data_IF_131627600168
#
_entry.id   IF_131627600168
#
_cell.length_a   1.000
_cell.length_b   1.000
_cell.length_c   1.000
_cell.angle_alpha   90.00
_cell.angle_beta   90.00
_cell.angle_gamma   90.00
#
_symmetry.space_group_name_H-M   'P 1'
#
loop_
_entity.id
_entity.type
_entity.pdbx_description
1 polymer ?
#
# COMPACT_ATOMS: atom_id res chain seq x y z
N UNK A 1 -28.40 -49.75 67.24
CA UNK A 1 -28.55 -49.14 66.01
C UNK A 1 -28.00 -47.91 65.49
N UNK A 2 -27.07 -48.54 64.29
CA UNK A 2 -25.98 -47.43 63.74
C UNK A 2 -26.48 -46.85 62.51
N UNK A 3 -27.09 -45.77 62.27
CA UNK A 3 -27.61 -45.25 61.02
C UNK A 3 -26.63 -44.41 60.31
N UNK A 4 -26.37 -45.27 59.28
CA UNK A 4 -25.80 -44.48 58.06
C UNK A 4 -26.14 -43.76 57.39
N UNK A 5 -25.73 -42.87 57.32
CA UNK A 5 -26.17 -41.35 56.22
C UNK A 5 -25.27 -41.59 55.18
N UNK A 6 -25.93 -41.79 53.51
CA UNK A 6 -25.15 -41.72 52.10
C UNK A 6 -25.49 -40.30 51.93
N UNK A 7 -24.12 -40.02 51.70
CA UNK A 7 -24.51 -38.77 50.92
C UNK A 7 -23.92 -39.03 49.98
N UNK A 8 -24.91 -38.41 49.25
CA UNK A 8 -25.09 -38.60 47.84
C UNK A 8 -24.09 -37.27 46.83
N UNK A 9 -23.01 -37.33 46.21
CA UNK A 9 -22.25 -36.52 45.42
C UNK A 9 -22.58 -36.55 44.28
N UNK A 10 -23.22 -34.89 44.06
CA UNK A 10 -23.72 -34.61 42.55
C UNK A 10 -22.21 -34.36 41.96
N UNK A 11 -21.98 -34.66 40.99
CA UNK A 11 -21.01 -34.12 40.34
C UNK A 11 -21.93 -33.49 39.09
N UNK A 12 -21.37 -31.42 39.69
CA UNK A 12 -21.78 -31.19 38.65
C UNK A 12 -20.79 -30.85 37.43
N UNK A 13 -20.96 -31.55 36.35
CA UNK A 13 -19.71 -31.41 35.07
C UNK A 13 -20.25 -29.60 34.70
N UNK A 14 -19.30 -28.93 34.85
CA UNK A 14 -19.30 -27.57 34.16
C UNK A 14 -19.01 -28.26 32.90
N UNK A 15 -19.45 -27.90 31.88
CA UNK A 15 -19.53 -27.60 30.69
C UNK A 15 -18.75 -26.15 30.14
N UNK A 16 -17.85 -26.05 30.44
CA UNK A 16 -16.68 -24.74 30.16
C UNK A 16 -16.67 -24.55 28.63
N UNK A 17 -18.00 -24.14 27.84
CA UNK A 17 -17.64 -23.36 26.71
C UNK A 17 -16.97 -22.47 26.76
N UNK A 18 -15.87 -23.02 25.94
CA UNK A 18 -14.65 -22.30 25.50
C UNK A 18 -15.25 -21.29 24.07
N UNK A 19 -15.75 -20.44 24.43
CA UNK A 19 -16.13 -19.19 23.51
C UNK A 19 -14.41 -19.12 23.17
N UNK A 20 -14.04 -19.41 22.11
CA UNK A 20 -13.30 -18.95 22.04
C UNK A 20 -13.41 -17.31 21.20
N UNK A 21 -13.48 -16.11 21.68
CA UNK A 21 -13.03 -15.23 21.63
C UNK A 21 -11.93 -14.93 20.88
N UNK A 22 -11.83 -14.95 19.87
CA UNK A 22 -10.65 -14.78 18.53
C UNK A 22 -10.00 -13.80 19.18
N UNK A 23 -9.44 -12.98 20.03
CA UNK A 23 -8.87 -11.95 20.48
C UNK A 23 -8.06 -11.63 18.57
N UNK A 24 -8.82 -10.68 18.50
CA UNK A 24 -8.39 -9.78 17.32
C UNK A 24 -6.97 -9.53 17.60
N UNK A 25 -5.98 -10.21 17.11
CA UNK A 25 -4.60 -9.29 17.86
C UNK A 25 -4.83 -8.04 16.88
N UNK A 26 -4.78 -7.23 17.84
CA UNK A 26 -4.76 -5.34 17.82
C UNK A 26 -3.51 -5.01 16.80
N UNK A 27 -3.37 -4.70 15.92
CA UNK A 27 -1.93 -4.50 15.35
C UNK A 27 -1.61 -3.29 15.79
N UNK A 28 -0.18 -3.47 16.44
CA UNK A 28 0.08 -2.27 16.66
C UNK A 28 1.05 -1.41 15.28
N UNK A 29 0.21 -0.80 14.94
CA UNK A 29 0.66 -0.13 13.67
C UNK A 29 -0.12 -0.37 12.30
N UNK A 30 0.01 0.51 11.47
CA UNK A 30 -0.14 0.11 10.09
C UNK A 30 0.95 -1.48 9.70
N UNK A 31 -0.01 -1.86 9.11
CA UNK A 31 0.63 -3.40 7.99
C UNK A 31 0.55 -2.59 6.55
N UNK A 32 1.84 -3.14 5.72
CA UNK A 32 1.68 -3.01 4.47
C UNK A 32 1.73 -4.50 3.98
N UNK A 33 0.76 -4.33 3.11
CA UNK A 33 0.65 -5.97 2.59
C UNK A 33 0.99 -5.83 1.11
N UNK A 34 1.31 -4.79 0.53
CA UNK A 34 1.47 -4.77 -0.78
C UNK A 34 2.25 -3.33 -0.93
N UNK A 35 3.35 -3.28 -1.39
CA UNK A 35 4.10 -2.17 -1.90
C UNK A 35 5.11 -2.50 -3.04
N UNK A 36 4.72 -1.60 -4.29
CA UNK A 36 4.37 -1.88 -5.42
C UNK A 36 4.49 -0.52 -6.14
N UNK A 37 5.50 -0.24 -6.09
CA UNK A 37 5.96 1.69 -6.73
C UNK A 37 6.32 1.42 -8.61
N UNK A 38 5.99 2.26 -9.50
CA UNK A 38 6.62 2.34 -10.53
C UNK A 38 7.86 3.00 -10.02
N UNK A 39 8.78 2.97 -11.18
CA UNK A 39 10.27 3.65 -11.52
C UNK A 39 10.01 4.82 -11.22
N UNK A 40 11.56 5.37 -10.29
CA UNK A 40 11.00 6.88 -10.16
C UNK A 40 12.28 7.21 -9.26
N UNK A 41 12.78 8.40 -9.63
CA UNK A 41 14.27 9.37 -8.95
C UNK A 41 14.14 9.10 -7.38
N UNK A 42 12.88 8.89 -6.68
CA UNK A 42 13.08 8.33 -5.28
C UNK A 42 13.11 6.57 -4.46
N UNK A 43 13.34 6.04 -5.33
CA UNK A 43 12.95 4.39 -5.31
C UNK A 43 14.82 4.22 -5.58
N UNK A 44 14.96 3.06 -4.48
CA UNK A 44 16.01 2.94 -3.95
C UNK A 44 16.88 3.88 -3.41
N UNK A 45 15.99 4.82 -3.25
CA UNK A 45 16.76 5.84 -1.99
C UNK A 45 17.28 5.61 -0.95
N UNK A 46 18.62 5.22 -0.36
CA UNK A 46 18.77 5.25 1.05
C UNK A 46 18.62 4.35 1.45
N UNK A 47 17.97 2.96 0.60
CA UNK A 47 17.56 1.29 1.06
C UNK A 47 17.68 0.64 0.28
N UNK A 48 18.06 -0.77 -0.16
CA UNK A 48 18.60 -1.70 -0.87
C UNK A 48 17.92 -2.97 -0.44
N UNK A 49 16.38 -2.77 -1.16
CA UNK A 49 15.96 -4.03 -1.23
C UNK A 49 15.69 -4.86 -1.99
N UNK A 50 15.58 -6.11 -2.16
CA UNK A 50 15.97 -6.99 -2.82
C UNK A 50 14.98 -8.17 -2.98
N UNK A 51 13.94 -8.04 -2.03
CA UNK A 51 12.51 -9.18 -2.46
C UNK A 51 11.26 -8.51 -2.28
N UNK A 52 10.26 -8.39 -1.93
CA UNK A 52 8.99 -7.49 -1.78
C UNK A 52 9.00 -7.57 -0.46
N UNK A 53 9.17 -8.60 0.08
CA UNK A 53 9.17 -8.83 1.44
C UNK A 53 9.78 -7.50 2.33
N UNK A 54 10.99 -7.21 1.84
CA UNK A 54 12.22 -6.35 2.73
C UNK A 54 11.19 -5.11 1.72
N UNK A 55 10.65 -4.93 0.57
CA UNK A 55 10.20 -3.81 0.53
C UNK A 55 9.28 -3.14 1.35
N UNK A 56 8.08 -4.72 1.64
CA UNK A 56 7.02 -4.43 2.43
C UNK A 56 6.94 -3.69 3.47
N UNK A 57 8.21 -4.37 4.25
CA UNK A 57 8.79 -3.93 5.73
C UNK A 57 9.37 -2.78 5.90
N UNK A 58 10.65 -2.26 4.61
CA UNK A 58 11.12 -0.90 4.29
C UNK A 58 9.54 -0.07 4.84
N UNK A 59 8.68 -0.37 3.57
CA UNK A 59 7.42 0.46 3.79
C UNK A 59 6.96 0.67 4.91
N UNK A 60 6.63 -0.34 5.48
CA UNK A 60 6.00 -0.33 6.95
C UNK A 60 6.67 0.60 7.78
N UNK A 61 7.72 0.69 7.83
CA UNK A 61 8.27 0.94 8.98
C UNK A 61 8.49 2.29 8.84
N UNK A 62 8.54 2.99 7.12
CA UNK A 62 8.28 4.56 7.18
C UNK A 62 7.48 4.82 7.57
N UNK A 63 5.88 4.34 7.36
CA UNK A 63 4.06 4.28 7.62
C UNK A 63 4.45 4.30 9.08
N UNK A 64 4.89 4.07 9.84
CA UNK A 64 4.89 3.57 11.41
C UNK A 64 5.58 4.67 11.80
N UNK A 65 6.91 5.36 11.07
CA UNK A 65 7.02 6.31 11.60
C UNK A 65 6.78 7.73 11.32
N UNK A 66 5.83 7.56 10.38
CA UNK A 66 5.21 8.70 9.61
C UNK A 66 5.97 9.89 8.10
N UNK A 67 6.97 9.19 8.07
CA UNK A 67 7.48 9.17 6.84
C UNK A 67 7.00 9.01 5.59
N UNK A 68 7.27 9.79 4.33
CA UNK A 68 6.76 9.25 3.11
C UNK A 68 7.81 8.50 2.60
N UNK A 69 6.61 7.62 1.71
CA UNK A 69 6.83 6.20 0.57
C UNK A 69 6.74 7.03 -0.48
N UNK A 70 7.74 6.71 -1.45
CA UNK A 70 7.54 6.97 -3.17
C UNK A 70 7.18 5.86 -3.82
N UNK A 71 5.89 6.31 -4.53
CA UNK A 71 5.12 5.53 -5.60
C UNK A 71 5.53 5.43 -6.50
N UNK A 72 6.90 6.65 -6.81
CA UNK A 72 7.10 6.67 -7.95
C UNK A 72 6.57 7.38 -8.99
N UNK A 73 6.18 6.75 -10.53
CA UNK A 73 5.51 7.23 -11.65
C UNK A 73 4.15 6.95 -11.74
N UNK A 74 3.28 7.07 -12.94
CA UNK A 74 1.96 6.55 -12.98
C UNK A 74 2.26 5.16 -12.35
N UNK A 75 0.98 4.64 -11.71
CA UNK A 75 0.37 2.92 -11.15
C UNK A 75 1.33 2.61 -10.19
N UNK A 76 2.49 3.87 -9.37
CA UNK A 76 2.69 2.78 -8.14
C UNK A 76 1.61 2.71 -7.52
N UNK A 77 2.02 2.14 -6.30
CA UNK A 77 0.37 1.91 -4.91
C UNK A 77 1.19 1.44 -4.08
N UNK A 78 0.43 0.90 -2.91
CA UNK A 78 0.87 0.38 -1.80
C UNK A 78 -0.71 0.17 -1.43
N UNK A 79 -0.58 -1.07 -0.45
CA UNK A 79 -1.51 -1.93 -0.19
C UNK A 79 -1.74 -1.21 1.48
N UNK A 80 -2.12 -1.14 2.09
CA UNK A 80 -1.95 -0.95 3.53
C UNK A 80 -3.39 -0.85 4.72
N UNK A 81 -2.83 -2.25 5.49
CA UNK A 81 -3.88 -2.56 6.45
C UNK A 81 -3.78 -1.75 7.65
N UNK A 82 -5.15 -1.14 7.85
CA UNK A 82 -4.93 0.05 8.69
C UNK A 82 -5.17 -0.99 10.78
N UNK A 83 -4.57 -0.29 10.95
CA UNK A 83 -4.42 -0.82 12.94
C UNK A 83 -5.60 -0.83 13.09
N UNK A 84 -6.75 -0.06 12.73
CA UNK A 84 -7.94 -0.11 13.59
C UNK A 84 -9.30 -0.21 12.72
N UNK A 85 -10.25 -0.70 12.67
CA UNK A 85 -11.28 -0.44 11.78
C UNK A 85 -11.98 1.01 11.22
N UNK A 86 -12.17 1.40 9.90
CA UNK A 86 -12.13 2.76 10.07
C UNK A 86 -13.67 3.01 9.80
N UNK A 87 -14.51 3.27 10.78
CA UNK A 87 -16.17 3.56 11.34
C UNK A 87 -16.05 5.17 10.42
N UNK A 88 -17.59 4.91 9.66
CA UNK A 88 -18.01 5.78 9.05
C UNK A 88 -18.53 7.15 9.68
N UNK A 89 -18.12 8.17 10.04
CA UNK A 89 -18.46 9.33 11.15
C UNK A 89 -19.10 10.45 10.62
N UNK A 90 -19.41 10.99 11.10
CA UNK A 90 -19.56 12.64 11.16
C UNK A 90 -18.07 13.12 10.57
N UNK A 91 -17.83 14.02 9.55
CA UNK A 91 -16.78 14.47 9.01
C UNK A 91 -15.53 13.24 8.29
N UNK A 92 -14.48 13.69 8.69
CA UNK A 92 -13.21 13.43 8.05
C UNK A 92 -12.88 11.73 8.93
N UNK A 93 -12.86 10.53 8.59
CA UNK A 93 -12.63 9.52 9.21
C UNK A 93 -10.90 9.02 9.53
N UNK A 94 -9.98 9.09 7.88
CA UNK A 94 -9.14 9.40 7.92
C UNK A 94 -8.17 10.70 7.18
N UNK A 95 -6.89 10.76 6.64
CA UNK A 95 -6.02 11.42 5.88
C UNK A 95 -4.96 11.21 5.54
N UNK A 96 -4.77 11.56 4.35
CA UNK A 96 -3.00 10.80 3.57
C UNK A 96 -2.86 12.23 3.01
N UNK A 97 -1.34 12.16 3.70
CA UNK A 97 -0.50 13.13 3.51
C UNK A 97 0.33 13.08 2.26
N UNK A 98 0.05 13.96 1.39
CA UNK A 98 1.25 13.87 0.17
C UNK A 98 1.86 14.78 0.47
N UNK A 99 2.94 14.98 -1.00
CA UNK A 99 4.12 15.75 -0.78
C UNK A 99 3.83 17.14 -1.67
N UNK A 100 3.42 17.85 -2.09
CA UNK A 100 2.90 18.88 -2.41
C UNK A 100 3.88 20.10 -2.16
N UNK A 101 4.10 20.94 -2.87
CA UNK A 101 4.90 22.26 -2.89
C UNK A 101 4.33 23.23 -3.68
N UNK A 102 4.92 24.68 -3.33
CA UNK A 102 4.38 25.72 -4.96
C UNK A 102 4.87 25.64 -6.14
N UNK A 103 3.91 25.42 -7.02
CA UNK A 103 3.95 24.96 -8.32
C UNK A 103 3.92 23.70 -8.89
N UNK A 104 3.79 22.49 -7.91
CA UNK A 104 3.68 21.16 -8.29
C UNK A 104 2.53 20.65 -6.91
N UNK A 105 2.04 19.22 -8.06
CA UNK A 105 1.31 18.48 -6.70
C UNK A 105 1.38 17.29 -8.01
N UNK A 106 1.05 15.98 -6.99
CA UNK A 106 1.76 14.56 -8.12
C UNK A 106 0.15 13.92 -7.12
N UNK A 107 -1.02 14.04 -7.45
CA UNK A 107 -1.96 13.32 -6.99
C UNK A 107 -2.57 12.42 -7.20
N UNK A 108 -2.84 11.26 -5.99
CA UNK A 108 -3.61 10.01 -6.14
C UNK A 108 -4.52 9.60 -5.91
N UNK A 109 -4.55 8.43 -6.09
CA UNK A 109 -6.19 7.56 -6.05
C UNK A 109 -6.94 7.08 -5.39
N UNK A 110 -7.66 7.25 -3.98
CA UNK A 110 -7.51 6.50 -2.87
C UNK A 110 -8.79 5.39 -3.02
N UNK A 111 -8.53 4.35 -2.40
CA UNK A 111 -9.34 3.07 -1.97
C UNK A 111 -9.48 2.34 -1.35
N UNK A 112 -10.50 1.84 -0.77
CA UNK A 112 -10.90 1.31 0.63
C UNK A 112 -11.56 0.07 0.27
N UNK A 113 -11.20 -0.91 0.91
CA UNK A 113 -11.92 -2.53 0.96
C UNK A 113 -11.85 -2.67 2.48
N UNK A 114 -13.09 -3.51 2.71
CA UNK A 114 -13.11 -4.52 4.02
C UNK A 114 -12.83 -6.15 3.72
N UNK A 115 -11.95 -6.04 4.98
CA UNK A 115 -11.76 -7.70 4.91
C UNK A 115 -13.26 -8.48 5.16
N UNK A 116 -13.89 -8.76 4.37
CA UNK A 116 -14.94 -9.36 4.76
C UNK A 116 -15.47 -10.65 4.53
N UNK A 117 -14.17 -11.39 3.98
CA UNK A 117 -13.96 -12.71 4.14
C UNK A 117 -13.05 -13.49 5.85
N UNK A 118 -12.44 -12.07 6.56
CA UNK A 118 -11.82 -12.38 7.41
C UNK A 118 -10.29 -13.10 6.91
N UNK A 119 -9.73 -12.84 5.89
CA UNK A 119 -8.75 -13.86 5.50
C UNK A 119 -7.06 -12.60 5.85
N UNK A 120 -7.57 -11.43 6.90
CA UNK A 120 -6.07 -10.69 6.30
C UNK A 120 -5.67 -9.99 5.14
N UNK A 121 -6.70 -10.66 4.19
CA UNK A 121 -5.40 -10.39 2.28
C UNK A 121 -6.31 -9.48 1.98
N UNK A 122 -5.78 -8.61 1.01
CA UNK A 122 -6.50 -7.70 -0.04
C UNK A 122 -6.75 -7.70 -1.22
N UNK A 123 -8.15 -9.11 -1.22
CA UNK A 123 -8.52 -9.78 -2.03
C UNK A 123 -10.04 -9.62 -2.00
N UNK A 124 -10.91 -8.77 -1.22
CA UNK A 124 -12.13 -8.08 -1.17
C UNK A 124 -12.36 -7.22 -2.29
N UNK A 125 -13.30 -6.89 -2.55
CA UNK A 125 -13.51 -5.70 -3.49
C UNK A 125 -13.33 -4.43 -2.72
N UNK A 126 -12.76 -3.55 -3.69
CA UNK A 126 -12.22 -2.19 -3.23
C UNK A 126 -13.20 -1.56 -4.05
N UNK A 127 -13.25 0.05 -3.26
CA UNK A 127 -14.01 1.13 -3.03
C UNK A 127 -13.48 2.17 -3.92
N UNK A 128 -13.40 2.70 -4.65
CA UNK A 128 -12.51 4.16 -5.20
C UNK A 128 -13.80 5.05 -4.39
N UNK A 129 -12.63 6.45 -3.57
CA UNK A 129 -13.23 7.15 -3.18
C UNK A 129 -13.22 8.30 -4.23
N UNK A 130 -14.39 9.32 -4.02
CA UNK A 130 -14.17 10.30 -4.75
C UNK A 130 -13.62 11.24 -4.39
N UNK A 131 -12.76 11.94 -5.55
CA UNK A 131 -11.80 12.74 -5.29
C UNK A 131 -12.31 13.92 -5.80
N UNK A 132 -11.24 14.93 -6.13
CA UNK A 132 -11.70 16.35 -6.30
C UNK A 132 -11.81 16.66 -7.84
N UNK A 133 -11.26 15.48 -8.52
CA UNK A 133 -10.89 15.30 -9.85
C UNK A 133 -11.60 14.22 -10.70
N UNK A 134 -11.56 13.85 -12.08
CA UNK A 134 -12.45 13.12 -13.00
C UNK A 134 -10.91 12.10 -13.09
N UNK A 135 -10.61 11.01 -12.95
CA UNK A 135 -9.53 10.26 -13.76
C UNK A 135 -10.06 9.81 -14.95
N UNK A 136 -8.71 9.46 -15.52
CA UNK A 136 -9.04 8.97 -16.67
C UNK A 136 -8.84 7.50 -16.43
N UNK A 137 -9.81 6.60 -16.89
CA UNK A 137 -9.76 5.28 -16.88
C UNK A 137 -9.02 4.08 -17.80
N UNK A 138 -9.14 2.92 -16.91
CA UNK A 138 -8.13 1.93 -17.17
C UNK A 138 -6.88 1.92 -18.09
N UNK A 139 -6.11 3.15 -17.74
CA UNK A 139 -5.00 3.12 -18.33
C UNK A 139 -3.90 2.39 -17.79
N UNK A 140 -3.04 2.36 -18.49
CA UNK A 140 -1.97 1.58 -18.18
C UNK A 140 -0.38 1.82 -18.74
N UNK A 141 0.81 1.33 -17.74
CA UNK A 141 1.70 1.39 -18.50
C UNK A 141 2.85 0.49 -17.92
N UNK A 142 3.78 0.37 -19.04
CA UNK A 142 4.51 -0.90 -19.21
C UNK A 142 6.00 -0.35 -18.56
N UNK A 143 6.70 -0.43 -17.77
CA UNK A 143 8.08 -0.14 -17.33
C UNK A 143 9.10 -1.38 -18.05
N UNK A 144 10.13 -0.68 -18.69
CA UNK A 144 10.86 -1.89 -19.28
C UNK A 144 12.22 -1.03 -18.36
N UNK A 145 12.91 -2.50 -17.67
CA UNK A 145 14.39 -2.37 -16.83
C UNK A 145 15.72 -2.36 -17.78
N UNK A 146 16.24 -0.96 -17.57
CA UNK A 146 17.71 -0.86 -18.23
C UNK A 146 18.90 -1.73 -17.59
N UNK A 147 19.82 -2.55 -18.66
CA UNK A 147 20.72 -3.03 -18.08
C UNK A 147 21.76 -2.28 -17.02
N UNK A 148 21.81 -0.80 -17.12
CA UNK A 148 22.08 -0.22 -15.61
C UNK A 148 21.57 0.73 -15.14
N UNK A 149 21.70 1.38 -14.25
CA UNK A 149 21.06 3.11 -14.06
C UNK A 149 21.40 3.62 -14.97
N UNK A 150 20.00 4.56 -15.66
CA UNK A 150 19.69 5.17 -16.33
C UNK A 150 18.38 5.33 -17.01
N UNK A 151 18.35 6.12 -17.89
CA UNK A 151 16.79 6.27 -18.44
C UNK A 151 15.77 4.88 -18.34
N UNK A 152 14.31 5.23 -18.23
CA UNK A 152 13.96 3.90 -17.93
C UNK A 152 12.60 3.94 -18.89
N UNK A 153 13.19 3.34 -19.90
CA UNK A 153 12.02 3.45 -21.26
C UNK A 153 10.83 2.84 -20.60
N UNK A 154 9.71 3.12 -21.06
CA UNK A 154 8.34 3.43 -20.93
C UNK A 154 7.46 3.08 -22.27
N UNK A 155 6.07 2.28 -22.31
CA UNK A 155 5.33 2.81 -23.04
C UNK A 155 3.62 2.50 -22.66
N UNK A 156 2.82 2.87 -22.91
CA UNK A 156 1.46 3.40 -22.42
C UNK A 156 0.31 2.28 -23.05
N UNK A 157 -1.12 2.42 -22.34
CA UNK A 157 -1.94 1.68 -23.43
C UNK A 157 -2.42 2.64 -24.53
N UNK A 158 -2.47 3.75 -24.65
CA UNK A 158 -2.56 4.36 -26.04
C UNK A 158 -1.66 4.50 -27.50
N UNK A 159 -0.36 3.69 -26.78
CA UNK A 159 0.93 3.77 -27.86
C UNK A 159 1.75 5.14 -27.68
N UNK A 160 1.65 5.58 -26.53
CA UNK A 160 2.65 6.14 -26.30
C UNK A 160 4.07 6.16 -25.64
N UNK A 161 4.91 6.55 -26.08
CA UNK A 161 6.25 5.73 -25.40
C UNK A 161 6.60 7.05 -24.68
N UNK A 162 8.09 6.48 -24.20
CA UNK A 162 9.32 7.84 -23.32
C UNK A 162 10.01 7.23 -22.35
N UNK A 163 10.62 7.89 -21.80
CA UNK A 163 11.52 7.41 -20.65
C UNK A 163 11.69 8.34 -19.41
N UNK A 164 11.57 7.61 -18.56
CA UNK A 164 11.83 8.87 -16.67
C UNK A 164 12.89 8.89 -16.93
N UNK A 165 13.83 10.19 -16.97
CA UNK A 165 14.86 10.83 -17.25
C UNK A 165 15.85 10.39 -16.21
N UNK A 166 17.45 10.13 -16.31
CA UNK A 166 17.92 9.64 -15.53
C UNK A 166 18.86 11.01 -15.04
N UNK A 167 18.64 11.51 -14.15
CA UNK A 167 18.88 12.52 -12.91
C UNK A 167 20.79 12.01 -12.06
N UNK A 168 21.64 11.80 -12.40
CA UNK A 168 22.43 11.05 -11.33
C UNK A 168 23.28 12.02 -10.43
N UNK A 169 23.37 13.41 -11.16
CA UNK A 169 23.82 14.68 -10.45
C UNK A 169 22.83 14.72 -9.07
N UNK A 170 21.69 14.58 -9.28
CA UNK A 170 20.98 14.50 -7.63
C UNK A 170 20.23 13.19 -7.39
N UNK A 171 20.41 11.78 -8.12
CA UNK A 171 19.86 10.63 -7.73
C UNK A 171 20.76 9.43 -8.13
N UNK A 172 21.55 8.85 -7.79
CA UNK A 172 22.68 8.13 -8.72
C UNK A 172 22.10 6.76 -8.66
N UNK A 173 21.46 6.11 -8.00
CA UNK A 173 20.69 4.66 -7.85
C UNK A 173 19.75 4.46 -8.97
N UNK A 174 19.76 3.09 -8.99
CA UNK A 174 18.94 2.32 -10.24
C UNK A 174 17.27 2.99 -9.65
N UNK A 175 16.51 3.62 -11.00
CA UNK A 175 14.99 3.83 -10.78
C UNK A 175 14.31 2.86 -10.80
N UNK A 176 14.90 1.34 -11.67
CA UNK A 176 13.56 0.25 -11.49
C UNK A 176 14.09 0.29 -9.88
N UNK A 177 12.86 -0.43 -9.43
CA UNK A 177 12.73 -1.41 -8.21
C UNK A 177 13.14 -2.70 -8.20
N UNK A 178 14.73 -2.42 -7.25
CA UNK A 178 15.66 -3.57 -6.99
C UNK A 178 14.66 -5.17 -6.90
N UNK A 179 13.69 -5.02 -6.41
CA UNK A 179 13.10 -6.44 -6.30
C UNK A 179 11.63 -6.84 -7.41
N UNK A 180 11.25 -6.22 -8.42
CA UNK A 180 11.11 -6.24 -9.04
C UNK A 180 12.25 -7.07 -10.33
N UNK A 181 12.16 -8.12 -10.61
CA UNK A 181 13.02 -8.80 -10.98
C UNK A 181 12.77 -9.06 -12.24
N UNK A 182 11.56 -9.19 -13.14
CA UNK A 182 11.08 -9.25 -14.30
C UNK A 182 11.40 -8.24 -15.10
N UNK A 183 12.08 -8.49 -16.61
CA UNK A 183 12.50 -7.51 -16.91
C UNK A 183 12.16 -5.83 -17.66
N UNK A 184 10.47 -6.28 -17.48
CA UNK A 184 9.29 -5.17 -17.41
C UNK A 184 8.48 -5.78 -16.69
N UNK A 185 7.18 -4.45 -16.22
CA UNK A 185 6.17 -4.56 -15.45
C UNK A 185 5.22 -3.71 -15.52
N UNK A 186 3.59 -3.92 -16.09
CA UNK A 186 2.26 -3.18 -16.44
C UNK A 186 2.08 -2.72 -15.29
N UNK A 187 1.86 -1.25 -14.66
CA UNK A 187 1.00 -0.97 -13.70
C UNK A 187 -0.40 -0.76 -14.27
N UNK A 188 -1.90 -0.78 -14.14
CA UNK A 188 -2.50 -0.40 -14.39
C UNK A 188 -3.60 0.20 -13.33
N UNK A 189 -4.32 1.32 -13.96
CA UNK A 189 -4.90 2.21 -12.47
C UNK A 189 -6.01 3.12 -13.57
N UNK A 190 -6.02 4.58 -12.85
CA UNK A 190 -6.78 5.83 -12.76
C UNK A 190 -5.73 6.40 -13.37
N UNK A 191 -5.63 7.45 -14.59
CA UNK A 191 -4.61 8.20 -14.42
C UNK A 191 -5.01 9.38 -13.89
N UNK A 192 -4.32 10.40 -13.14
CA UNK A 192 -5.30 12.01 -12.83
C UNK A 192 -3.29 12.62 -13.41
N UNK A 193 -4.08 13.99 -14.04
CA UNK A 193 -2.86 14.42 -14.47
C UNK A 193 -2.06 15.45 -13.37
N UNK A 194 -0.92 15.01 -13.18
CA UNK A 194 0.18 15.90 -12.19
C UNK A 194 0.09 17.52 -12.66
N UNK A 195 -0.57 18.61 -11.46
CA UNK A 195 -0.18 19.89 -11.92
C UNK A 195 1.11 20.41 -11.64
N UNK A 196 2.05 20.92 -12.72
CA UNK A 196 3.35 21.67 -12.39
C UNK A 196 2.53 22.82 -13.10
N UNK A 197 2.93 23.98 -12.55
CA UNK A 197 2.99 25.36 -12.19
C UNK A 197 4.09 25.59 -13.08
N UNK A 198 4.69 25.43 -14.20
CA UNK A 198 6.16 26.22 -14.44
C UNK A 198 5.62 27.42 -14.69
N UNK A 199 6.28 28.61 -13.26
CA UNK A 199 6.22 29.87 -13.90
C UNK A 199 7.45 30.17 -15.45
N UNK A 200 6.59 30.57 -16.40
CA UNK A 200 7.83 30.68 -17.25
C UNK A 200 8.49 32.40 -16.89
N UNK A 201 9.53 32.09 -16.69
CA UNK A 201 10.14 33.24 -16.81
C UNK A 201 11.05 33.20 -17.89
#
# INVERSE_FOLDING_TARGET
MKRYWYLMAIAATLLASCNKDEEETEIQGFKVLEYRPAPGQFINEGFDCQTMEEANAYAEERFNKKLYVSLGSFGGYITVKMPKEIKNRKGYDFGIIGNPFSGSSEPGIVWVSEDANGNGKADDVWYELKGSDEPERDYSVTYHRPDAAGDIPWEDSKGESGVIKYLPQYHDQMYYPNWIKEDSYTLKGSMLEARTERSEE
#
